data_IF_895516307367
#
_entry.id   IF_895516307367
#
_cell.length_a   1.000
_cell.length_b   1.000
_cell.length_c   1.000
_cell.angle_alpha   90.00
_cell.angle_beta   90.00
_cell.angle_gamma   90.00
#
_symmetry.space_group_name_H-M   'P 1'
#
loop_
_entity.id
_entity.type
_entity.pdbx_description
1 polymer ?
#
# COMPACT_ATOMS: atom_id res chain seq x y z
N UNK A 1 -41.08 -30.24 -11.39
CA UNK A 1 -40.71 -28.85 -10.99
C UNK A 1 -41.76 -28.40 -10.20
N UNK A 2 -41.55 -27.92 -8.97
CA UNK A 2 -41.60 -27.51 -8.00
C UNK A 2 -41.47 -25.74 -8.10
N UNK A 3 -42.33 -24.91 -8.36
CA UNK A 3 -42.39 -23.48 -8.01
C UNK A 3 -43.23 -23.39 -6.46
N UNK A 4 -42.08 -23.05 -5.95
CA UNK A 4 -42.64 -22.07 -4.08
C UNK A 4 -42.86 -20.80 -4.72
N UNK A 5 -44.31 -20.39 -4.65
CA UNK A 5 -44.74 -18.85 -4.52
C UNK A 5 -44.28 -17.74 -3.78
N UNK A 6 -44.13 -16.61 -3.98
CA UNK A 6 -44.09 -15.34 -2.83
C UNK A 6 -42.54 -15.20 -2.51
N UNK A 7 -41.50 -15.27 -3.58
CA UNK A 7 -40.75 -14.77 -3.21
C UNK A 7 -39.55 -15.04 -4.56
N UNK A 8 -39.11 -13.85 -5.30
CA UNK A 8 -38.15 -13.71 -6.54
C UNK A 8 -36.83 -14.40 -6.54
N UNK A 9 -36.30 -15.16 -5.01
CA UNK A 9 -35.11 -15.80 -4.37
C UNK A 9 -34.79 -17.31 -5.20
N UNK A 10 -33.62 -16.87 -6.16
CA UNK A 10 -33.30 -18.24 -6.90
C UNK A 10 -32.36 -18.72 -5.51
N UNK A 11 -32.33 -19.61 -5.09
CA UNK A 11 -32.01 -20.93 -4.34
C UNK A 11 -30.54 -21.42 -5.07
N UNK A 12 -29.60 -20.97 -5.35
CA UNK A 12 -28.56 -21.68 -6.79
C UNK A 12 -28.23 -23.44 -4.82
N UNK A 13 -28.77 -24.27 -5.57
CA UNK A 13 -28.54 -25.71 -4.57
C UNK A 13 -27.44 -26.62 -5.41
N UNK A 14 -26.40 -26.36 -5.59
CA UNK A 14 -25.43 -26.76 -6.40
C UNK A 14 -23.87 -26.08 -5.92
N UNK A 15 -23.94 -26.13 -4.70
CA UNK A 15 -22.49 -25.94 -3.99
C UNK A 15 -21.54 -27.01 -3.95
N UNK A 16 -20.37 -27.30 -5.20
CA UNK A 16 -19.46 -28.40 -5.09
C UNK A 16 -18.52 -28.12 -4.50
N UNK A 17 -17.96 -28.07 -3.50
CA UNK A 17 -16.91 -27.89 -2.34
C UNK A 17 -15.47 -28.71 -3.61
N UNK A 18 -15.15 -27.14 -3.69
CA UNK A 18 -13.66 -27.29 -4.04
C UNK A 18 -12.59 -27.25 -3.27
N UNK A 19 -11.51 -28.37 -3.45
CA UNK A 19 -10.82 -28.54 -2.12
C UNK A 19 -9.71 -27.27 -2.92
N UNK A 20 -9.39 -26.52 -2.86
CA UNK A 20 -8.48 -25.40 -2.91
C UNK A 20 -7.44 -25.67 -1.68
N UNK A 21 -6.14 -25.96 -2.30
CA UNK A 21 -4.77 -25.97 -1.33
C UNK A 21 -4.76 -24.62 -1.16
N UNK A 22 -4.85 -24.80 0.71
CA UNK A 22 -4.78 -23.72 1.24
C UNK A 22 -2.92 -23.13 1.22
N UNK A 23 -2.77 -22.39 0.06
CA UNK A 23 -1.45 -21.96 0.08
C UNK A 23 -1.16 -21.54 1.39
N UNK A 24 -0.13 -21.93 2.56
CA UNK A 24 0.56 -21.61 3.51
C UNK A 24 0.19 -20.01 4.38
N UNK A 25 0.55 -19.50 3.26
CA UNK A 25 0.32 -17.65 3.66
C UNK A 25 0.18 -17.41 2.27
N UNK A 26 -1.53 -16.09 2.40
CA UNK A 26 -2.09 -15.41 1.35
C UNK A 26 -0.25 -15.03 0.88
N UNK A 27 0.15 -14.75 -0.66
CA UNK A 27 1.05 -13.94 -0.54
C UNK A 27 0.72 -12.05 0.09
N UNK A 28 2.17 -11.54 0.15
CA UNK A 28 2.10 -10.05 0.66
C UNK A 28 1.10 -9.46 -0.31
N UNK A 29 -0.08 -8.44 0.25
CA UNK A 29 -0.88 -7.96 -0.58
C UNK A 29 -0.02 -6.45 -0.87
N UNK A 30 0.33 -5.89 -1.79
CA UNK A 30 0.79 -4.50 -1.85
C UNK A 30 -0.15 -3.68 -1.12
N UNK A 31 1.10 -2.84 -0.30
CA UNK A 31 0.26 -2.12 0.41
C UNK A 31 0.25 -0.51 -0.38
N UNK A 32 -0.85 -0.04 -0.87
CA UNK A 32 -0.63 1.45 -1.32
C UNK A 32 -0.68 2.42 -0.48
N UNK A 33 0.40 3.27 -0.92
CA UNK A 33 0.63 4.20 -0.15
C UNK A 33 -0.36 5.27 0.93
N UNK A 34 -1.38 5.01 0.54
CA UNK A 34 -3.03 6.07 1.09
C UNK A 34 -3.32 4.83 2.12
N UNK A 35 -3.06 3.54 2.15
CA UNK A 35 -3.03 2.48 3.30
C UNK A 35 -2.68 3.05 4.63
N UNK A 36 -1.62 3.71 4.44
CA UNK A 36 -0.37 3.86 5.86
C UNK A 36 -0.98 5.17 6.29
N UNK A 37 -0.89 4.77 7.65
CA UNK A 37 -1.49 5.89 8.50
C UNK A 37 -0.37 7.48 8.63
N UNK A 38 -1.00 8.36 7.84
CA UNK A 38 -0.50 10.03 7.58
C UNK A 38 -0.13 10.07 6.56
N UNK A 39 0.09 9.17 5.98
CA UNK A 39 0.29 8.94 4.62
C UNK A 39 -1.09 9.58 3.35
N UNK A 40 -0.95 10.68 2.62
CA UNK A 40 -2.19 11.03 1.59
C UNK A 40 -1.70 11.08 0.36
N UNK A 41 -2.06 10.47 -0.95
CA UNK A 41 -1.62 10.76 -2.49
C UNK A 41 -1.93 11.75 -2.05
N UNK A 42 -0.63 12.91 -2.98
CA UNK A 42 -0.98 14.21 -3.62
C UNK A 42 -1.81 13.91 -4.54
N UNK A 43 -3.13 14.01 -4.97
CA UNK A 43 -3.67 13.38 -6.47
C UNK A 43 -3.77 15.07 -7.48
N UNK A 44 -2.76 15.59 -7.48
CA UNK A 44 -2.61 16.54 -8.35
C UNK A 44 -3.11 18.50 -7.82
N UNK A 45 -2.68 18.23 -6.11
CA UNK A 45 -2.82 19.39 -5.12
C UNK A 45 -1.35 20.53 -5.37
N UNK A 46 -0.48 19.45 -6.54
CA UNK A 46 0.84 20.40 -6.47
C UNK A 46 0.41 21.23 -7.11
N UNK A 47 1.08 22.81 -7.15
CA UNK A 47 0.99 23.73 -8.18
C UNK A 47 2.07 23.50 -8.84
N UNK A 48 2.52 23.62 -10.52
CA UNK A 48 3.47 22.86 -11.23
C UNK A 48 4.63 23.46 -10.70
N UNK A 49 4.90 25.03 -10.13
CA UNK A 49 5.89 25.52 -9.95
C UNK A 49 6.57 24.69 -8.70
N UNK A 50 5.81 23.73 -7.56
CA UNK A 50 5.96 23.34 -6.94
C UNK A 50 6.77 21.45 -7.25
N UNK A 51 6.10 21.43 -8.36
CA UNK A 51 6.52 20.21 -9.04
C UNK A 51 7.80 19.89 -9.19
N UNK A 52 8.13 21.48 -10.16
CA UNK A 52 9.61 21.62 -10.96
C UNK A 52 10.49 22.02 -9.65
N UNK A 53 10.07 22.55 -8.64
CA UNK A 53 11.16 22.31 -7.71
C UNK A 53 11.47 20.96 -6.54
N UNK A 54 10.50 19.83 -6.87
CA UNK A 54 10.93 18.86 -6.07
C UNK A 54 12.36 18.03 -6.30
N UNK A 55 13.17 18.19 -5.19
CA UNK A 55 14.70 17.63 -4.97
C UNK A 55 14.14 16.17 -4.38
N UNK A 56 14.81 15.14 -5.03
CA UNK A 56 14.89 13.87 -4.63
C UNK A 56 16.02 13.89 -3.61
N UNK A 57 15.27 13.89 -2.10
CA UNK A 57 16.19 13.30 -1.07
C UNK A 57 16.14 11.84 -0.29
N UNK A 58 16.25 12.12 1.06
CA UNK A 58 16.79 10.61 1.33
C UNK A 58 15.28 9.89 1.46
N UNK A 59 15.60 8.55 1.82
CA UNK A 59 14.50 8.23 2.03
C UNK A 59 13.90 7.41 2.98
N UNK A 60 12.89 6.64 3.02
CA UNK A 60 12.12 5.81 4.20
C UNK A 60 11.15 5.08 3.99
N UNK A 61 11.29 4.28 5.01
CA UNK A 61 10.76 2.87 4.73
C UNK A 61 9.09 3.13 5.52
N UNK A 62 8.19 2.35 5.28
CA UNK A 62 6.90 2.41 6.14
C UNK A 62 6.27 1.70 5.78
N UNK A 63 5.85 0.86 6.85
CA UNK A 63 4.85 -0.12 6.97
C UNK A 63 3.54 0.37 7.89
N UNK A 64 2.83 -0.78 7.96
CA UNK A 64 1.29 -0.14 8.57
C UNK A 64 1.69 0.02 10.21
N UNK A 65 2.76 -0.72 11.32
CA UNK A 65 2.94 -0.59 12.28
C UNK A 65 4.42 0.20 12.48
N UNK A 66 5.07 0.29 11.65
CA UNK A 66 6.53 1.10 11.88
C UNK A 66 6.19 2.28 10.50
N UNK A 67 7.43 3.11 11.28
CA UNK A 67 8.06 4.29 10.59
C UNK A 67 9.83 4.23 10.20
N UNK A 68 10.59 4.05 9.45
CA UNK A 68 12.19 3.68 9.55
C UNK A 68 12.67 4.56 8.44
N UNK A 69 13.69 5.24 9.39
CA UNK A 69 14.68 6.09 7.75
C UNK A 69 14.93 7.61 9.16
N UNK A 70 15.98 8.29 8.33
CA UNK A 70 15.72 8.06 7.25
C UNK A 70 17.01 7.35 7.16
N UNK A 71 17.28 7.28 5.66
CA UNK A 71 18.09 6.17 4.81
C UNK A 71 18.46 6.99 3.47
N UNK A 72 20.05 6.96 3.31
CA UNK A 72 20.62 7.91 2.07
C UNK A 72 20.61 6.84 1.18
N UNK A 73 20.07 5.86 1.22
CA UNK A 73 19.80 5.00 0.13
C UNK A 73 18.83 4.13 0.17
N UNK A 74 17.66 3.45 -1.07
CA UNK A 74 16.97 2.78 -0.94
C UNK A 74 17.12 1.38 0.08
N UNK A 75 16.44 1.30 1.26
CA UNK A 75 17.08 0.33 1.71
C UNK A 75 16.79 -1.36 1.57
N UNK A 76 17.90 -2.12 1.78
CA UNK A 76 17.48 -3.05 1.45
C UNK A 76 16.78 -4.10 2.17
N UNK A 77 16.41 -5.28 2.21
CA UNK A 77 15.71 -6.15 3.00
C UNK A 77 16.34 -6.55 4.22
N UNK A 78 17.70 -6.91 4.19
CA UNK A 78 18.66 -6.81 5.91
C UNK A 78 18.40 -5.73 6.14
N UNK A 79 18.24 -4.38 6.29
CA UNK A 79 17.92 -3.56 7.01
C UNK A 79 16.44 -2.96 7.68
N UNK A 80 15.38 -3.71 7.00
CA UNK A 80 14.56 -3.45 7.36
C UNK A 80 13.92 -4.84 8.53
N UNK A 81 13.04 -4.39 9.56
CA UNK A 81 12.58 -5.62 10.18
C UNK A 81 11.92 -6.98 9.67
N UNK A 82 12.09 -7.96 9.64
CA UNK A 82 10.99 -8.70 9.09
C UNK A 82 9.71 -9.25 9.54
N UNK A 83 8.72 -9.73 8.60
CA UNK A 83 7.01 -9.82 9.38
C UNK A 83 5.92 -9.26 8.75
N UNK A 84 6.70 -7.89 8.08
CA UNK A 84 6.23 -6.75 7.91
C UNK A 84 6.09 -6.20 5.97
N UNK A 85 5.51 -5.74 5.30
CA UNK A 85 5.54 -5.41 4.55
C UNK A 85 5.71 -3.61 4.54
N UNK A 86 7.33 -3.15 3.54
CA UNK A 86 7.78 -1.52 3.66
C UNK A 86 7.74 -1.28 2.09
N UNK A 87 6.60 -0.29 2.31
CA UNK A 87 6.83 1.08 1.23
C UNK A 87 7.79 1.45 1.68
N UNK A 88 8.70 1.62 0.37
CA UNK A 88 9.95 2.83 0.09
C UNK A 88 9.09 3.87 -0.77
N UNK A 89 9.45 4.88 0.04
CA UNK A 89 9.38 6.64 -0.22
C UNK A 89 10.73 7.45 -0.03
N UNK A 90 10.85 7.96 -0.93
CA UNK A 90 11.88 9.16 -1.08
C UNK A 90 11.18 10.65 -0.82
N UNK A 91 11.57 11.79 -0.02
CA UNK A 91 11.22 12.62 0.50
C UNK A 91 11.66 13.57 -0.89
N UNK A 92 10.66 14.12 -1.53
CA UNK A 92 11.10 15.03 -2.61
C UNK A 92 10.88 16.65 -2.45
N UNK A 93 10.76 16.71 -1.03
CA UNK A 93 10.21 18.28 -0.73
C UNK A 93 9.32 18.49 0.30
N UNK A 94 8.84 19.61 0.81
CA UNK A 94 7.62 19.87 1.82
C UNK A 94 6.88 20.90 1.17
N UNK A 95 5.79 20.63 1.22
CA UNK A 95 4.66 21.58 1.26
C UNK A 95 4.93 22.84 1.92
N UNK A 96 4.42 24.20 1.38
CA UNK A 96 4.12 25.21 2.53
C UNK A 96 3.60 25.27 4.30
N UNK A 97 2.36 23.94 4.14
CA UNK A 97 1.94 23.33 5.46
C UNK A 97 2.65 22.51 6.11
N UNK A 98 4.13 22.67 5.80
CA UNK A 98 4.94 21.48 6.61
C UNK A 98 5.30 20.25 5.97
N UNK A 99 3.80 19.74 5.65
CA UNK A 99 3.63 18.62 5.00
C UNK A 99 5.01 17.84 4.05
N UNK A 100 5.42 16.69 4.58
CA UNK A 100 6.34 16.46 3.73
C UNK A 100 5.77 15.63 2.27
N UNK A 101 6.61 15.75 1.33
CA UNK A 101 6.15 15.35 0.09
C UNK A 101 7.25 14.17 -0.34
N UNK A 102 6.71 12.80 -0.39
CA UNK A 102 7.15 11.94 -0.90
C UNK A 102 6.65 10.96 -2.33
N UNK A 103 7.61 10.59 -2.92
CA UNK A 103 7.28 9.31 -4.16
C UNK A 103 7.29 8.69 -3.38
N UNK A 104 6.74 7.43 -3.81
CA UNK A 104 6.60 5.92 -3.97
C UNK A 104 8.15 5.49 -5.16
N UNK A 105 8.89 4.67 -4.30
CA UNK A 105 10.34 4.36 -5.15
C UNK A 105 9.31 2.84 -5.35
N UNK A 106 9.69 1.83 -4.29
CA UNK A 106 9.08 0.62 -4.54
C UNK A 106 8.29 -0.07 -3.52
N UNK A 107 8.27 -1.53 -3.07
CA UNK A 107 7.81 -1.95 -1.86
C UNK A 107 8.47 -3.28 -1.78
N UNK A 108 9.29 -3.45 -0.75
CA UNK A 108 9.76 -3.97 -0.26
C UNK A 108 8.56 -5.33 0.69
N UNK A 109 8.73 -6.65 0.41
CA UNK A 109 8.25 -7.37 1.76
C UNK A 109 9.12 -8.26 2.39
N UNK A 110 9.02 -8.00 3.32
CA UNK A 110 10.22 -9.02 4.90
C UNK A 110 9.26 -9.86 5.86
#
# INVERSE_FOLDING_TARGET
>A
MGRLGDTGKCIFRHVRQIDVPTRDFPPPRPISPSELPGVRSLNNELDDDAKENLVPGQYYAKSMNRYLGPFEDIPTNDQLPAGDSYVILQEMGRLPNRSMIFRRVTQIDR
#
